data_IF_883851748755
#
_entry.id   IF_883851748755
#
_cell.length_a   1.000
_cell.length_b   1.000
_cell.length_c   1.000
_cell.angle_alpha   90.00
_cell.angle_beta   90.00
_cell.angle_gamma   90.00
#
_symmetry.space_group_name_H-M   'P 1'
#
loop_
_entity.id
_entity.type
_entity.pdbx_description
1 polymer ?
#
# COMPACT_ATOMS: atom_id res chain seq x y z
N UNK A 1 70.90 24.21 42.66
CA UNK A 1 69.71 23.67 42.37
C UNK A 1 68.25 24.50 41.96
N UNK A 2 68.64 24.44 40.53
CA UNK A 2 67.62 24.77 39.89
C UNK A 2 65.95 23.61 39.60
N UNK A 3 65.10 24.01 40.11
CA UNK A 3 64.32 23.24 40.07
C UNK A 3 63.13 23.51 38.73
N UNK A 4 62.82 22.95 37.75
CA UNK A 4 62.39 23.07 36.48
C UNK A 4 61.20 22.33 36.86
N UNK A 5 59.99 22.86 37.10
CA UNK A 5 58.43 22.66 37.11
C UNK A 5 58.06 22.57 35.49
N UNK A 6 57.81 21.23 34.89
CA UNK A 6 57.11 21.10 33.71
C UNK A 6 55.77 21.00 34.02
N UNK A 7 54.47 22.07 33.87
CA UNK A 7 53.62 22.36 33.65
C UNK A 7 52.63 21.35 31.90
N UNK A 8 52.41 19.80 32.66
CA UNK A 8 51.73 19.28 31.92
C UNK A 8 49.95 19.63 31.64
N UNK A 9 50.03 20.51 30.42
CA UNK A 9 48.81 20.81 29.65
C UNK A 9 47.94 20.00 29.50
N UNK A 10 46.86 19.58 29.66
CA UNK A 10 45.54 18.34 29.06
C UNK A 10 45.07 18.50 27.99
N UNK A 11 45.57 17.83 26.84
CA UNK A 11 44.97 18.13 25.91
C UNK A 11 43.70 17.78 25.64
N UNK A 12 42.34 18.78 25.83
CA UNK A 12 41.32 18.53 25.48
C UNK A 12 41.01 18.12 24.38
N UNK A 13 40.80 16.65 24.33
CA UNK A 13 40.29 16.26 22.60
C UNK A 13 38.71 16.64 22.91
N UNK A 14 38.69 17.41 22.13
CA UNK A 14 37.50 17.96 21.67
C UNK A 14 36.98 17.09 20.92
N UNK A 15 36.20 15.95 21.08
CA UNK A 15 35.65 15.06 19.96
C UNK A 15 34.33 15.66 19.23
N UNK A 16 34.57 16.60 18.17
CA UNK A 16 33.29 17.16 17.72
C UNK A 16 32.60 15.97 16.93
N UNK A 17 31.68 15.52 17.46
CA UNK A 17 30.96 14.80 16.65
C UNK A 17 30.15 15.91 15.85
N UNK A 18 30.46 16.05 14.71
CA UNK A 18 30.13 16.35 13.52
C UNK A 18 29.14 15.59 12.70
N UNK A 19 27.93 15.52 13.26
CA UNK A 19 26.65 14.69 12.79
C UNK A 19 26.78 15.16 11.40
N UNK A 20 27.06 15.22 10.21
CA UNK A 20 27.12 15.11 9.00
C UNK A 20 25.50 14.44 8.83
N UNK A 21 24.68 14.97 9.16
CA UNK A 21 23.15 14.99 8.79
C UNK A 21 23.44 14.55 6.91
N UNK A 22 24.03 14.34 6.41
CA UNK A 22 23.41 13.49 5.01
C UNK A 22 22.05 13.57 4.98
N UNK A 23 21.48 14.55 4.44
CA UNK A 23 19.97 14.37 3.68
C UNK A 23 20.30 13.67 3.06
N UNK A 24 20.19 12.27 3.17
CA UNK A 24 20.15 10.79 2.46
C UNK A 24 19.41 11.32 1.23
N UNK A 25 19.38 11.83 0.13
CA UNK A 25 18.57 11.78 -1.01
C UNK A 25 17.90 10.66 -0.76
N UNK A 26 17.21 11.44 -0.38
CA UNK A 26 15.55 10.70 -0.79
C UNK A 26 15.33 10.14 -2.32
N UNK A 27 15.45 8.60 -2.74
CA UNK A 27 16.05 8.42 -4.05
C UNK A 27 14.46 9.04 -5.24
N UNK A 28 15.06 9.55 -5.54
CA UNK A 28 14.32 10.00 -7.00
C UNK A 28 13.63 8.92 -7.86
N UNK A 29 12.25 8.88 -7.51
CA UNK A 29 11.45 7.76 -7.95
C UNK A 29 11.93 7.82 -10.12
N UNK A 30 12.20 6.88 -10.60
CA UNK A 30 12.87 6.58 -11.45
C UNK A 30 11.66 6.61 -12.66
N UNK A 31 11.83 7.57 -13.37
CA UNK A 31 10.71 7.44 -14.58
C UNK A 31 10.24 5.50 -14.91
N UNK A 32 10.96 5.40 -15.38
CA UNK A 32 11.29 3.88 -16.37
C UNK A 32 12.23 3.03 -15.47
N UNK A 33 12.27 1.75 -16.06
CA UNK A 33 13.08 0.60 -15.78
C UNK A 33 13.43 -0.01 -14.51
N UNK A 34 12.64 0.62 -13.90
CA UNK A 34 12.47 -0.76 -12.87
C UNK A 34 11.30 -1.75 -12.66
N UNK A 35 11.28 -2.85 -11.82
CA UNK A 35 10.56 -3.96 -11.55
C UNK A 35 9.45 -3.49 -11.01
N UNK A 36 8.33 -4.44 -10.68
CA UNK A 36 7.30 -4.22 -9.55
C UNK A 36 7.30 -5.28 -8.54
N UNK A 37 6.99 -5.40 -7.70
CA UNK A 37 6.97 -6.22 -6.38
C UNK A 37 5.57 -6.39 -6.23
N UNK A 38 5.04 -7.62 -5.94
CA UNK A 38 4.06 -7.92 -5.46
C UNK A 38 3.46 -7.69 -3.88
N UNK A 39 2.87 -7.59 -2.86
CA UNK A 39 2.33 -7.14 -1.65
C UNK A 39 1.40 -8.10 -1.62
N UNK A 40 1.72 -8.29 -0.14
CA UNK A 40 0.45 -8.70 0.64
C UNK A 40 0.02 -7.59 1.44
N UNK A 41 -1.28 -7.81 1.39
CA UNK A 41 -1.87 -6.75 2.17
C UNK A 41 -2.44 -7.21 3.75
N UNK A 42 -3.10 -8.15 3.51
CA UNK A 42 -3.35 -9.00 4.85
C UNK A 42 -4.95 -9.75 4.30
N UNK A 43 -5.82 -10.24 5.51
CA UNK A 43 -6.58 -11.17 5.18
C UNK A 43 -8.29 -10.66 5.46
N UNK A 44 -9.10 -11.30 5.47
CA UNK A 44 -10.72 -10.86 6.18
C UNK A 44 -11.34 -11.78 6.23
N UNK A 45 -12.32 -12.24 6.91
CA UNK A 45 -13.38 -13.14 6.88
C UNK A 45 -14.55 -12.81 6.05
N UNK A 46 -15.09 -14.01 5.51
CA UNK A 46 -16.22 -14.03 4.73
C UNK A 46 -17.27 -14.50 5.47
N UNK A 47 -18.86 -13.62 5.40
CA UNK A 47 -19.96 -14.26 6.03
C UNK A 47 -20.11 -15.75 5.94
N UNK A 48 -19.61 -16.71 4.97
CA UNK A 48 -19.86 -17.92 4.53
C UNK A 48 -18.31 -18.93 5.34
N UNK A 49 -18.27 -18.18 6.62
CA UNK A 49 -17.15 -18.90 6.97
C UNK A 49 -15.72 -19.43 6.19
N UNK A 50 -15.46 -19.03 5.05
CA UNK A 50 -14.08 -18.88 4.36
C UNK A 50 -13.56 -17.66 4.58
N UNK A 51 -11.86 -17.61 3.80
CA UNK A 51 -11.29 -16.01 4.24
C UNK A 51 -10.72 -15.59 3.08
N UNK A 52 -10.97 -14.21 2.43
CA UNK A 52 -10.13 -13.75 1.89
C UNK A 52 -8.60 -13.06 1.96
N UNK A 53 -8.22 -13.65 1.29
CA UNK A 53 -6.10 -13.14 1.07
C UNK A 53 -5.98 -11.88 -0.34
N UNK A 54 -6.23 -10.30 0.91
CA UNK A 54 -5.57 -9.56 -0.26
C UNK A 54 -4.46 -9.13 -0.42
N UNK A 55 -4.47 -8.70 -2.26
CA UNK A 55 -3.14 -8.37 -2.82
C UNK A 55 -3.02 -6.92 -3.32
N UNK A 56 -2.01 -6.51 -3.41
CA UNK A 56 -1.46 -5.68 -4.15
C UNK A 56 0.00 -5.63 -4.45
N UNK A 57 0.37 -4.04 -5.05
CA UNK A 57 1.65 -4.12 -5.76
C UNK A 57 2.36 -2.93 -6.09
N UNK A 58 3.58 -2.84 -5.91
CA UNK A 58 4.01 -1.68 -6.26
C UNK A 58 5.30 -1.72 -7.21
N UNK A 59 4.53 -0.90 -8.17
CA UNK A 59 5.39 -0.82 -9.53
C UNK A 59 6.28 0.44 -9.27
N UNK A 60 7.88 0.11 -9.13
CA UNK A 60 8.81 1.25 -8.85
C UNK A 60 8.86 2.15 -9.59
N UNK A 61 8.34 2.29 -10.95
CA UNK A 61 8.23 3.25 -12.07
C UNK A 61 7.48 4.38 -11.58
N UNK A 62 7.94 5.53 -11.94
CA UNK A 62 7.04 6.56 -11.74
C UNK A 62 5.91 6.89 -12.96
N UNK A 63 6.51 6.41 -14.09
CA UNK A 63 5.75 6.44 -15.31
C UNK A 63 5.34 5.22 -16.32
N UNK A 64 6.10 4.60 -15.94
CA UNK A 64 6.02 3.09 -16.80
C UNK A 64 4.92 2.27 -16.11
N UNK A 65 4.05 1.74 -16.86
CA UNK A 65 3.23 0.81 -17.24
C UNK A 65 4.10 -0.32 -17.70
N UNK A 66 3.63 -1.67 -17.09
CA UNK A 66 4.56 -3.40 -16.65
C UNK A 66 3.12 -3.90 -17.04
N UNK A 67 3.67 -4.63 -18.56
CA UNK A 67 2.65 -5.83 -18.45
C UNK A 67 3.22 -7.50 -18.28
N UNK A 68 2.59 -8.23 -17.52
CA UNK A 68 3.02 -9.52 -17.05
C UNK A 68 1.98 -10.29 -17.30
N UNK A 69 1.98 -11.41 -18.40
CA UNK A 69 0.93 -11.92 -18.43
C UNK A 69 0.99 -13.16 -17.72
N UNK A 70 0.21 -13.63 -17.79
CA UNK A 70 -0.06 -15.48 -16.66
C UNK A 70 0.43 -16.53 -17.03
N UNK A 71 1.37 -16.70 -16.20
CA UNK A 71 2.19 -18.06 -16.43
C UNK A 71 3.19 -18.06 -15.77
N UNK A 72 4.36 -18.58 -16.18
CA UNK A 72 5.74 -18.56 -15.34
C UNK A 72 5.90 -17.28 -14.52
N UNK A 73 5.98 -16.24 -15.81
CA UNK A 73 6.22 -14.56 -14.47
C UNK A 73 5.44 -13.97 -14.27
N UNK A 74 4.17 -14.89 -13.62
CA UNK A 74 3.11 -14.24 -13.13
C UNK A 74 2.11 -15.21 -12.84
N UNK A 75 2.49 -15.50 -11.34
CA UNK A 75 1.45 -17.15 -11.08
C UNK A 75 0.92 -16.95 -9.43
N UNK A 76 0.07 -17.31 -9.13
CA UNK A 76 -0.31 -17.71 -7.91
C UNK A 76 -0.42 -18.83 -7.50
N UNK A 77 -0.10 -19.84 -6.35
CA UNK A 77 0.09 -20.94 -5.93
C UNK A 77 -0.31 -21.43 -4.74
N UNK A 78 -0.65 -22.32 -3.84
CA UNK A 78 -1.91 -23.53 -5.26
C UNK A 78 -2.82 -22.39 -5.49
N UNK A 79 -2.88 -23.32 -6.65
CA UNK A 79 -4.59 -22.76 -7.43
C UNK A 79 -4.33 -22.41 -8.62
N UNK A 80 -5.11 -22.55 -9.87
CA UNK A 80 -5.39 -22.78 -11.25
C UNK A 80 -4.05 -21.19 -12.06
N UNK A 81 -4.42 -21.69 -12.88
CA UNK A 81 -3.37 -20.46 -13.58
C UNK A 81 -3.92 -19.12 -13.28
N UNK A 82 -4.99 -18.69 -13.74
CA UNK A 82 -5.46 -17.82 -13.30
C UNK A 82 -6.40 -17.56 -11.91
N UNK A 83 -6.42 -16.85 -10.80
CA UNK A 83 -6.78 -16.06 -9.89
C UNK A 83 -7.20 -15.10 -9.32
N UNK A 84 -7.10 -14.59 -11.06
CA UNK A 84 -7.77 -12.76 -10.69
C UNK A 84 -6.33 -12.24 -10.30
N UNK A 85 -5.01 -12.71 -10.61
CA UNK A 85 -4.33 -11.52 -10.31
C UNK A 85 -4.00 -10.75 -11.79
N UNK A 86 -3.90 -9.72 -11.31
CA UNK A 86 -3.32 -8.87 -12.38
C UNK A 86 -2.28 -9.31 -13.72
N UNK A 87 -2.50 -8.86 -14.99
CA UNK A 87 -1.55 -8.75 -16.20
C UNK A 87 -0.96 -7.49 -16.26
N UNK A 88 -1.83 -6.37 -15.68
CA UNK A 88 -1.32 -4.92 -16.23
C UNK A 88 -1.20 -4.32 -14.93
N UNK A 89 -0.07 -3.29 -14.46
CA UNK A 89 0.46 -2.86 -13.34
C UNK A 89 0.72 -1.16 -13.60
N UNK A 90 0.29 -0.64 -13.14
CA UNK A 90 0.24 0.75 -13.24
C UNK A 90 1.39 1.20 -12.31
N UNK A 91 2.08 2.21 -12.41
CA UNK A 91 2.63 2.61 -11.63
C UNK A 91 2.86 3.42 -10.45
N UNK A 92 3.66 2.95 -9.40
CA UNK A 92 3.64 3.49 -8.03
C UNK A 92 2.56 2.13 -7.34
N UNK A 93 2.31 2.37 -6.12
CA UNK A 93 1.51 1.36 -4.87
C UNK A 93 0.39 1.40 -5.41
N UNK A 94 -0.54 0.07 -5.89
CA UNK A 94 -1.64 -0.36 -5.88
C UNK A 94 -2.09 -1.56 -5.02
N UNK A 95 -3.40 -1.23 -4.24
CA UNK A 95 -3.90 -1.69 -3.10
C UNK A 95 -4.91 -2.52 -2.91
N UNK A 96 -5.65 -3.12 -2.72
CA UNK A 96 -6.41 -4.55 -2.89
C UNK A 96 -6.96 -4.51 -3.99
N UNK A 97 -5.71 -5.37 -5.17
CA UNK A 97 -6.25 -5.49 -6.45
C UNK A 97 -6.97 -6.14 -6.64
N UNK A 98 -6.44 -7.72 -6.00
CA UNK A 98 -7.56 -8.63 -5.99
C UNK A 98 -7.14 -9.44 -4.77
N UNK A 99 -8.19 -10.42 -4.88
CA UNK A 99 -8.00 -11.48 -4.03
C UNK A 99 -8.28 -12.79 -4.05
N UNK A 100 -7.78 -13.51 -3.62
CA UNK A 100 -7.85 -15.48 -2.97
C UNK A 100 -8.50 -15.53 -2.48
N UNK A 101 -9.84 -16.55 -2.41
CA UNK A 101 -10.26 -17.02 -1.33
C UNK A 101 -9.98 -18.56 -0.85
N UNK A 102 -9.82 -18.35 0.43
CA UNK A 102 -9.38 -20.08 0.86
C UNK A 102 -10.32 -20.66 1.85
N UNK A 103 -9.97 -21.30 2.11
CA UNK A 103 -11.50 -22.60 2.68
C UNK A 103 -11.45 -22.20 4.21
N UNK A 104 -12.28 -22.18 4.70
CA UNK A 104 -12.36 -22.22 6.34
C UNK A 104 -11.37 -22.87 7.04
N UNK A 105 -10.80 -24.07 7.02
CA UNK A 105 -9.75 -25.18 7.30
C UNK A 105 -8.33 -25.05 6.60
N UNK A 106 -8.25 -23.75 6.30
CA UNK A 106 -6.92 -23.18 5.60
C UNK A 106 -5.98 -23.08 6.48
N UNK A 107 -6.31 -22.90 7.56
CA UNK A 107 -4.83 -22.93 8.88
C UNK A 107 -4.02 -22.26 8.47
N UNK A 108 -2.87 -22.89 8.64
CA UNK A 108 -1.33 -22.33 8.70
C UNK A 108 -0.71 -22.59 6.82
N UNK A 109 -1.83 -22.73 6.23
CA UNK A 109 -1.14 -23.05 4.85
C UNK A 109 -0.77 -21.23 3.94
N UNK A 110 -0.07 -21.22 2.65
CA UNK A 110 -0.01 -20.21 2.39
C UNK A 110 -0.44 -20.07 0.93
N UNK A 111 -0.58 -19.30 0.38
CA UNK A 111 -0.80 -18.98 -1.14
C UNK A 111 0.66 -17.83 -1.39
N UNK A 112 1.13 -18.31 -2.35
CA UNK A 112 1.92 -17.78 -2.75
C UNK A 112 1.87 -17.04 -4.54
N UNK A 113 2.27 -15.64 -4.87
CA UNK A 113 2.36 -15.24 -5.45
C UNK A 113 3.61 -14.25 -6.21
N UNK A 114 4.40 -15.19 -7.03
CA UNK A 114 5.29 -15.22 -7.64
C UNK A 114 4.96 -14.26 -8.87
N UNK A 115 6.09 -12.38 -8.83
CA UNK A 115 5.99 -11.89 -10.13
C UNK A 115 7.45 -12.32 -10.68
N UNK A 116 8.22 -11.84 -11.89
CA UNK A 116 9.29 -12.04 -12.95
C UNK A 116 9.28 -11.06 -13.87
N UNK A 117 10.18 -9.90 -13.74
CA UNK A 117 10.33 -9.32 -14.34
C UNK A 117 11.76 -8.45 -14.49
N UNK A 118 12.35 -8.34 -15.40
CA UNK A 118 13.72 -7.80 -15.92
C UNK A 118 14.82 -8.35 -14.96
N UNK A 119 14.53 -10.19 -15.03
CA UNK A 119 15.25 -11.11 -13.97
C UNK A 119 15.31 -10.42 -12.65
N UNK A 120 14.54 -9.87 -12.62
CA UNK A 120 14.11 -10.04 -10.27
C UNK A 120 12.74 -10.75 -10.65
N UNK A 121 12.97 -11.56 -9.53
CA UNK A 121 11.98 -12.88 -9.27
C UNK A 121 11.41 -12.55 -7.68
N UNK A 122 10.38 -11.89 -7.60
CA UNK A 122 9.97 -11.95 -6.17
C UNK A 122 8.70 -12.67 -5.60
N UNK A 123 8.26 -13.47 -4.84
CA UNK A 123 7.63 -14.15 -4.39
C UNK A 123 6.89 -14.11 -2.40
N UNK A 124 5.66 -13.77 -2.52
CA UNK A 124 5.30 -13.47 -1.25
C UNK A 124 4.20 -13.96 -0.77
N UNK A 125 4.52 -14.34 0.64
CA UNK A 125 3.40 -15.47 0.98
C UNK A 125 2.03 -14.49 1.48
N UNK A 126 0.80 -15.29 1.26
CA UNK A 126 -0.53 -14.52 1.60
C UNK A 126 -0.76 -15.94 2.71
N UNK A 127 -1.05 -15.00 3.98
CA UNK A 127 -1.38 -16.33 5.30
C UNK A 127 -2.37 -15.73 6.05
N UNK A 128 -2.76 -16.42 7.07
CA UNK A 128 -3.80 -16.11 8.20
C UNK A 128 -3.57 -15.70 9.01
N UNK A 129 -2.50 -15.29 9.45
CA UNK A 129 -1.50 -14.79 10.43
C UNK A 129 -2.52 -13.80 11.10
N UNK A 130 -2.60 -13.91 12.40
CA UNK A 130 -3.56 -12.65 13.07
C UNK A 130 -3.42 -11.33 12.72
N UNK A 131 -1.72 -10.73 13.07
CA UNK A 131 -1.70 -9.26 12.72
C UNK A 131 -1.46 -9.24 10.96
N UNK A 132 -2.10 -10.00 10.68
CA UNK A 132 -2.58 -9.51 8.87
C UNK A 132 -4.36 -9.31 9.00
N UNK A 133 -4.72 -9.46 9.74
CA UNK A 133 -6.09 -9.30 9.70
C UNK A 133 -6.51 -8.03 9.34
N UNK A 134 -7.23 -7.68 8.14
CA UNK A 134 -7.71 -6.44 7.57
C UNK A 134 -8.85 -6.25 8.43
N UNK A 135 -8.75 -5.30 9.76
CA UNK A 135 -10.12 -5.02 10.64
C UNK A 135 -11.04 -3.94 9.59
N UNK A 136 -10.08 -3.21 9.08
CA UNK A 136 -10.81 -1.87 8.10
C UNK A 136 -12.11 -2.28 7.23
N UNK A 137 -11.68 -3.24 7.05
CA UNK A 137 -13.14 -3.85 5.48
C UNK A 137 -13.84 -4.51 5.90
N UNK A 138 -14.11 -4.71 7.44
CA UNK A 138 -14.93 -5.72 8.68
C UNK A 138 -16.47 -5.12 8.75
N UNK A 139 -17.32 -3.83 8.24
CA UNK A 139 -18.05 -3.76 8.41
C UNK A 139 -17.83 -2.29 9.32
N UNK A 140 -16.40 -1.30 9.72
CA UNK A 140 -16.40 -0.90 10.78
C UNK A 140 -16.85 0.94 9.92
N UNK A 141 -17.51 0.80 8.85
CA UNK A 141 -18.35 1.89 8.35
C UNK A 141 -19.27 1.40 7.98
N UNK A 142 -19.76 0.67 8.18
CA UNK A 142 -21.38 0.14 8.02
C UNK A 142 -22.56 0.86 9.16
N UNK A 143 -23.06 1.65 8.37
CA UNK A 143 -24.33 2.75 9.34
C UNK A 143 -23.60 3.76 9.78
N UNK A 144 -22.11 3.93 9.43
CA UNK A 144 -22.03 5.25 9.73
C UNK A 144 -22.50 6.29 8.67
N UNK A 145 -22.78 7.59 9.23
CA UNK A 145 -23.35 8.82 8.83
C UNK A 145 -22.03 9.36 7.89
N UNK A 146 -22.21 9.78 6.66
CA UNK A 146 -20.81 10.83 6.33
C UNK A 146 -20.64 11.82 6.75
N UNK A 147 -19.32 12.19 7.13
CA UNK A 147 -19.13 13.63 7.48
C UNK A 147 -19.79 15.00 7.24
N UNK A 148 -20.46 16.10 7.68
CA UNK A 148 -20.77 17.40 7.71
C UNK A 148 -19.25 17.92 7.17
N UNK A 149 -19.21 18.26 5.76
CA UNK A 149 -17.85 19.43 5.77
C UNK A 149 -18.34 20.71 5.69
N UNK A 150 -17.69 21.66 6.39
CA UNK A 150 -17.80 22.97 6.05
C UNK A 150 -16.48 23.63 5.83
N UNK A 151 -16.29 24.03 4.06
CA UNK A 151 -15.15 24.95 4.21
C UNK A 151 -14.70 26.38 4.96
N UNK A 152 -15.82 26.62 5.12
CA UNK A 152 -15.79 28.15 6.40
C UNK A 152 -16.56 27.69 7.69
N UNK A 153 -15.65 28.17 8.61
CA UNK A 153 -17.24 28.49 9.85
C UNK A 153 -18.69 28.60 9.29
N UNK A 154 -19.32 29.51 8.35
CA UNK A 154 -20.42 29.92 8.15
C UNK A 154 -20.86 29.42 6.90
N UNK A 155 -19.74 28.66 6.15
CA UNK A 155 -20.37 28.17 4.60
C UNK A 155 -21.79 26.88 4.55
N UNK A 156 -21.99 26.86 3.38
CA UNK A 156 -22.66 25.50 3.28
C UNK A 156 -22.03 24.31 3.64
N UNK A 157 -22.90 23.59 4.30
CA UNK A 157 -22.84 22.11 4.52
C UNK A 157 -22.82 21.43 3.39
N UNK A 158 -21.44 20.65 3.19
CA UNK A 158 -21.42 19.56 2.00
C UNK A 158 -21.52 18.06 2.75
N UNK A 159 -22.51 17.10 2.33
CA UNK A 159 -22.78 15.90 2.76
C UNK A 159 -21.97 14.96 1.96
N UNK A 160 -21.22 13.78 2.29
CA UNK A 160 -20.52 12.78 1.43
C UNK A 160 -22.10 11.88 0.66
N UNK A 161 -21.97 11.35 -0.33
CA UNK A 161 -23.00 10.35 -0.74
C UNK A 161 -23.50 9.79 0.68
N UNK A 162 -25.29 10.11 0.87
CA UNK A 162 -25.50 9.02 1.55
C UNK A 162 -25.30 7.46 1.68
N UNK A 163 -25.71 6.31 2.64
CA UNK A 163 -25.55 4.98 2.14
C UNK A 163 -26.56 4.53 1.07
N UNK A 164 -26.17 4.13 0.16
CA UNK A 164 -26.93 3.55 -0.94
C UNK A 164 -27.81 2.50 -0.71
N UNK A 165 -29.17 3.29 -0.26
CA UNK A 165 -30.19 2.20 -0.32
C UNK A 165 -30.38 1.63 -2.10
N UNK A 166 -30.09 0.66 -1.90
CA UNK A 166 -30.20 -0.08 -3.61
C UNK A 166 -30.92 0.99 -4.93
N UNK A 167 -30.68 1.68 -5.26
CA UNK A 167 -31.14 3.09 -6.22
C UNK A 167 -30.41 3.07 -7.03
N UNK A 168 -29.94 2.82 -8.40
CA UNK A 168 -29.13 3.20 -9.48
C UNK A 168 -29.01 4.69 -9.19
N UNK A 169 -27.47 4.70 -9.11
CA UNK A 169 -26.97 5.68 -9.38
C UNK A 169 -26.83 6.81 -10.66
N UNK A 170 -28.00 8.28 -10.58
CA UNK A 170 -27.61 9.11 -11.85
C UNK A 170 -26.51 9.84 -10.98
N UNK A 171 -25.57 9.72 -12.02
CA UNK A 171 -24.93 10.84 -12.20
C UNK A 171 -24.92 12.40 -11.70
N UNK A 172 -24.75 13.05 -11.05
CA UNK A 172 -24.78 14.44 -11.09
C UNK A 172 -23.38 15.06 -11.02
N UNK A 173 -22.49 15.40 -11.88
CA UNK A 173 -21.43 16.42 -12.29
C UNK A 173 -21.79 17.55 -11.78
N UNK A 174 -21.18 18.05 -10.42
CA UNK A 174 -21.59 19.47 -9.90
C UNK A 174 -20.47 19.83 -10.33
N UNK A 175 -19.93 20.55 -11.57
CA UNK A 175 -19.24 21.39 -11.57
C UNK A 175 -18.73 22.51 -10.85
N UNK A 176 -17.73 22.58 -10.09
CA UNK A 176 -17.32 23.59 -9.18
C UNK A 176 -15.79 24.05 -9.48
N UNK A 177 -15.66 25.52 -10.23
CA UNK A 177 -14.67 25.83 -10.77
C UNK A 177 -13.19 26.07 -10.05
N UNK A 178 -12.45 25.30 -10.45
CA UNK A 178 -10.99 25.38 -9.62
C UNK A 178 -10.81 24.43 -8.45
N UNK A 179 -10.54 23.19 -8.60
CA UNK A 179 -10.07 22.93 -6.93
C UNK A 179 -9.74 21.25 -7.46
N UNK A 180 -8.71 20.69 -7.50
CA UNK A 180 -8.01 19.31 -7.28
C UNK A 180 -8.96 18.35 -6.88
N UNK A 181 -9.61 17.74 -7.96
CA UNK A 181 -10.83 16.94 -7.77
C UNK A 181 -10.25 15.54 -7.34
N UNK A 182 -10.05 14.85 -5.96
CA UNK A 182 -10.19 13.80 -5.20
C UNK A 182 -10.69 12.47 -5.80
N UNK A 183 -10.56 12.12 -6.81
CA UNK A 183 -11.46 10.56 -7.29
C UNK A 183 -11.22 9.70 -5.78
N UNK A 184 -12.51 9.64 -5.60
CA UNK A 184 -12.05 8.52 -4.66
C UNK A 184 -12.80 7.15 -5.30
N UNK A 185 -11.79 5.86 -5.78
CA UNK A 185 -12.43 4.71 -6.70
C UNK A 185 -12.96 3.85 -5.78
N UNK A 186 -14.46 3.53 -6.64
CA UNK A 186 -15.62 2.55 -5.46
C UNK A 186 -14.82 1.48 -5.37
N UNK A 187 -14.69 0.70 -3.89
CA UNK A 187 -14.83 -0.35 -4.17
C UNK A 187 -15.83 -1.81 -3.76
N UNK A 188 -15.38 -2.58 -4.90
CA UNK A 188 -16.89 -3.08 -5.09
C UNK A 188 -16.39 -4.77 -4.44
#
# INVERSE_FOLDING_TARGET
VVGLCAALVPAIHAWGHTQNQTFRDVPVPRARGQSVTPAFEGWYPNPDGTFSLSWGYFNRNAEEIIEIPIGADNRVEPGGPDNGQPTHFDSRRQRGVFTVVVPADFGNNEVNWTLSFRGDTQTIPGHLHRDWMLDALGGGADGDTPPIVRFTENGPEHRGPGPRSGGRAVGGVGRVGGGVGYRFGHWM
#
